data_IF_080706021156
#
_entry.id   IF_080706021156
#
_cell.length_a   1.000
_cell.length_b   1.000
_cell.length_c   1.000
_cell.angle_alpha   90.00
_cell.angle_beta   90.00
_cell.angle_gamma   90.00
#
_symmetry.space_group_name_H-M   'P 1'
#
loop_
_entity.id
_entity.type
_entity.pdbx_description
1 polymer ?
#
# COMPACT_ATOMS: atom_id res chain seq x y z
N UNK A 1 3.33 -1.44 23.07
CA UNK A 1 3.34 -2.84 22.83
C UNK A 1 3.65 -1.97 20.90
N UNK A 2 3.29 -3.13 20.12
CA UNK A 2 3.43 -2.60 18.33
C UNK A 2 3.37 -1.53 18.08
N UNK A 3 2.00 -0.87 17.85
CA UNK A 3 1.45 0.22 17.95
C UNK A 3 2.31 1.37 18.31
N UNK A 4 2.46 1.46 19.33
CA UNK A 4 3.66 2.28 20.32
C UNK A 4 4.38 2.97 19.44
N UNK A 5 4.69 1.44 19.35
CA UNK A 5 6.57 1.42 18.92
C UNK A 5 5.99 2.19 17.30
N UNK A 6 5.49 1.18 16.65
CA UNK A 6 5.11 2.82 15.09
C UNK A 6 5.40 3.59 15.49
N UNK A 7 4.09 4.28 16.21
CA UNK A 7 4.21 5.98 16.36
C UNK A 7 4.96 6.45 16.89
N UNK A 8 5.94 5.91 17.65
CA UNK A 8 7.34 6.16 18.40
C UNK A 8 8.38 6.31 17.51
N UNK A 9 7.93 5.77 16.46
CA UNK A 9 9.25 5.17 15.29
C UNK A 9 8.60 6.97 13.88
N UNK A 10 7.33 6.46 13.75
CA UNK A 10 7.09 7.96 12.84
C UNK A 10 7.16 9.32 13.46
N UNK A 11 6.76 9.26 14.81
CA UNK A 11 7.37 10.88 15.45
C UNK A 11 8.93 10.77 14.89
N UNK A 12 9.99 10.19 15.44
CA UNK A 12 11.09 10.04 15.60
C UNK A 12 11.20 10.33 13.64
N UNK A 13 10.92 9.97 13.20
CA UNK A 13 11.19 10.83 11.39
C UNK A 13 10.60 11.84 11.53
N UNK A 14 8.99 11.97 12.20
CA UNK A 14 8.50 13.37 11.90
C UNK A 14 9.68 14.67 12.89
N UNK A 15 10.40 14.40 13.48
CA UNK A 15 10.82 15.36 14.62
C UNK A 15 12.62 15.28 13.31
N UNK A 16 12.75 14.34 12.47
CA UNK A 16 13.52 15.08 11.85
C UNK A 16 13.64 15.27 10.38
N UNK A 17 12.23 15.84 10.04
CA UNK A 17 11.45 16.09 8.42
C UNK A 17 11.30 15.37 7.62
N UNK A 18 11.58 13.82 8.41
CA UNK A 18 11.61 12.17 7.30
C UNK A 18 10.06 11.88 7.26
N UNK A 19 8.98 12.39 7.53
CA UNK A 19 7.49 12.15 8.00
C UNK A 19 7.27 11.79 6.46
N UNK A 20 6.16 10.85 6.08
CA UNK A 20 5.68 10.53 4.74
C UNK A 20 4.77 12.04 4.53
N UNK A 21 4.27 11.43 2.68
CA UNK A 21 3.80 12.75 2.35
C UNK A 21 2.21 13.18 2.81
N UNK A 22 1.52 13.93 2.83
CA UNK A 22 0.45 13.73 3.61
C UNK A 22 -0.52 13.23 2.65
N UNK A 23 -0.56 12.82 1.71
CA UNK A 23 -1.54 12.30 0.52
C UNK A 23 -1.19 10.30 1.27
N UNK A 24 0.33 10.34 1.26
CA UNK A 24 0.32 8.89 1.63
C UNK A 24 0.02 8.90 3.59
N UNK A 25 -0.34 9.76 3.94
CA UNK A 25 -0.32 9.28 5.46
C UNK A 25 -1.97 9.44 5.14
N UNK A 26 -2.97 10.18 4.77
CA UNK A 26 -4.09 10.36 4.19
C UNK A 26 -4.61 8.71 4.00
N UNK A 27 -3.82 8.04 3.10
CA UNK A 27 -4.21 6.73 2.31
C UNK A 27 -4.13 5.77 3.47
N UNK A 28 -3.02 6.10 4.12
CA UNK A 28 -2.72 5.18 5.42
C UNK A 28 -4.12 5.25 6.36
N UNK A 29 -4.00 6.42 6.96
CA UNK A 29 -5.37 7.11 7.98
C UNK A 29 -6.78 6.21 7.16
N UNK A 30 -7.13 6.44 5.81
CA UNK A 30 -8.17 6.16 5.67
C UNK A 30 -8.51 4.53 5.34
N UNK A 31 -6.89 3.71 5.42
CA UNK A 31 -7.07 2.22 5.16
C UNK A 31 -7.24 1.94 7.03
N UNK A 32 -6.71 2.54 7.84
CA UNK A 32 -6.84 1.99 9.86
C UNK A 32 -8.04 2.21 9.70
N UNK A 33 -8.71 3.66 9.23
CA UNK A 33 -10.60 3.84 9.74
C UNK A 33 -11.26 2.87 8.79
N UNK A 34 -10.86 2.38 7.89
CA UNK A 34 -11.98 1.19 6.71
C UNK A 34 -11.79 0.15 7.47
N UNK A 35 -10.75 -0.45 7.93
CA UNK A 35 -10.14 -1.27 8.91
C UNK A 35 -11.25 -1.40 10.35
N UNK A 36 -11.68 -0.34 10.98
CA UNK A 36 -11.76 0.09 12.52
C UNK A 36 -13.74 -0.33 12.27
N UNK A 37 -14.31 0.22 10.69
CA UNK A 37 -15.39 -0.01 10.83
C UNK A 37 -15.97 -1.02 11.14
N UNK A 38 -15.20 -2.33 10.67
CA UNK A 38 -15.79 -3.80 10.88
C UNK A 38 -14.56 -4.87 11.49
N UNK A 39 -14.10 -4.37 12.32
CA UNK A 39 -12.55 -4.65 13.02
C UNK A 39 -13.75 -5.63 14.64
N UNK A 40 -14.44 -5.21 15.21
CA UNK A 40 -15.14 -5.91 16.04
C UNK A 40 -16.67 -6.64 15.19
N UNK A 41 -16.89 -6.48 14.36
CA UNK A 41 -18.32 -7.56 13.89
C UNK A 41 -18.14 -8.47 13.68
N UNK A 42 -19.11 -9.58 14.30
CA UNK A 42 -19.31 -10.86 13.58
C UNK A 42 -18.63 -11.22 12.58
N UNK A 43 -18.86 -10.80 11.25
CA UNK A 43 -18.56 -10.84 9.69
C UNK A 43 -17.10 -10.30 9.70
N UNK A 44 -16.77 -9.17 10.61
CA UNK A 44 -15.54 -8.46 10.21
C UNK A 44 -14.54 -9.85 10.27
N UNK A 45 -13.46 -9.50 9.40
CA UNK A 45 -11.86 -10.21 8.96
C UNK A 45 -11.38 -11.14 10.55
N UNK A 46 -11.18 -9.98 11.28
CA UNK A 46 -10.70 -10.06 12.87
C UNK A 46 -11.22 -11.53 13.95
N UNK A 47 -12.70 -11.46 13.39
CA UNK A 47 -13.68 -12.23 14.51
C UNK A 47 -14.21 -13.39 13.49
N UNK A 48 -14.45 -13.20 12.31
CA UNK A 48 -14.81 -14.46 11.12
C UNK A 48 -13.63 -15.51 11.14
N UNK A 49 -12.63 -14.73 10.53
CA UNK A 49 -11.71 -15.58 9.98
C UNK A 49 -11.19 -16.82 11.37
N UNK A 50 -10.82 -15.70 12.36
CA UNK A 50 -10.75 -16.41 13.70
C UNK A 50 -11.52 -17.50 13.64
N UNK A 51 -13.15 -17.61 13.78
CA UNK A 51 -14.15 -18.76 13.71
C UNK A 51 -14.04 -19.70 13.13
N UNK A 52 -13.37 -19.21 11.78
CA UNK A 52 -13.55 -20.59 10.90
C UNK A 52 -12.57 -21.34 10.89
N UNK A 53 -11.49 -20.69 11.38
CA UNK A 53 -9.92 -21.34 11.59
C UNK A 53 -10.28 -22.48 13.42
N UNK A 54 -10.91 -21.76 14.30
CA UNK A 54 -11.42 -22.79 15.15
C UNK A 54 -12.63 -23.12 15.21
N UNK A 55 -13.02 -23.69 13.72
CA UNK A 55 -14.16 -24.48 13.91
C UNK A 55 -13.51 -25.61 12.86
N UNK A 56 -11.92 -25.63 12.51
CA UNK A 56 -11.35 -26.49 11.81
C UNK A 56 -10.25 -27.12 12.51
N UNK A 57 -10.09 -26.70 14.27
CA UNK A 57 -9.38 -27.82 15.23
C UNK A 57 -10.13 -29.10 15.64
N UNK A 58 -9.69 -29.99 16.08
CA UNK A 58 -10.33 -31.47 16.06
C UNK A 58 -10.20 -31.43 18.06
N UNK A 59 -10.44 -32.26 18.34
CA UNK A 59 -10.73 -32.31 20.14
C UNK A 59 -11.05 -31.05 20.80
N UNK A 60 -11.22 -30.21 20.63
CA UNK A 60 -12.19 -28.85 21.08
C UNK A 60 -13.56 -29.31 21.70
N UNK A 61 -13.70 -29.19 22.91
CA UNK A 61 -14.79 -29.31 23.50
C UNK A 61 -16.02 -28.05 23.00
N UNK A 62 -17.40 -27.98 23.07
CA UNK A 62 -18.00 -26.70 23.03
C UNK A 62 -18.14 -25.59 23.85
N UNK A 63 -17.72 -25.59 24.90
CA UNK A 63 -17.04 -24.73 26.13
C UNK A 63 -15.73 -24.15 25.89
N UNK A 64 -15.14 -25.25 25.13
CA UNK A 64 -13.84 -24.24 24.41
C UNK A 64 -14.14 -23.48 23.73
N UNK A 65 -14.65 -23.39 22.84
CA UNK A 65 -14.66 -22.92 21.73
C UNK A 65 -15.34 -21.84 21.42
N UNK A 66 -16.70 -21.91 22.77
CA UNK A 66 -17.37 -20.98 23.32
C UNK A 66 -16.38 -19.74 24.00
N UNK A 67 -15.17 -20.26 24.80
CA UNK A 67 -14.07 -19.34 25.33
C UNK A 67 -13.20 -18.80 24.69
N UNK A 68 -12.58 -19.61 23.77
CA UNK A 68 -12.09 -19.02 22.53
C UNK A 68 -12.44 -17.63 21.80
N UNK A 69 -13.45 -17.92 21.44
CA UNK A 69 -14.54 -17.16 20.71
C UNK A 69 -14.73 -15.82 21.59
N UNK A 70 -15.08 -15.54 22.54
CA UNK A 70 -15.09 -14.67 23.39
C UNK A 70 -13.96 -13.88 24.10
N UNK A 71 -12.80 -14.70 23.94
CA UNK A 71 -11.03 -13.87 24.15
C UNK A 71 -10.86 -13.36 23.02
N UNK A 72 -11.19 -14.37 21.90
CA UNK A 72 -10.74 -13.60 20.77
C UNK A 72 -11.35 -12.22 20.25
N UNK A 73 -12.66 -11.94 21.05
CA UNK A 73 -13.83 -10.90 20.77
C UNK A 73 -13.06 -9.98 21.85
N UNK A 74 -12.79 -10.25 22.88
CA UNK A 74 -12.29 -9.58 23.95
C UNK A 74 -10.71 -8.95 23.91
N UNK A 75 -9.55 -9.45 22.51
CA UNK A 75 -8.60 -9.08 22.54
C UNK A 75 -9.07 -7.86 21.21
N UNK A 76 -9.78 -8.13 20.30
CA UNK A 76 -9.39 -7.37 19.45
C UNK A 76 -10.45 -5.78 19.99
N UNK A 77 -11.55 -6.22 20.73
CA UNK A 77 -11.79 -4.81 21.26
C UNK A 77 -11.16 -3.97 22.42
N UNK A 78 -9.87 -4.65 22.92
CA UNK A 78 -9.59 -4.08 23.95
C UNK A 78 -8.20 -4.03 23.81
N UNK A 79 -7.25 -4.39 22.46
CA UNK A 79 -6.41 -4.21 22.04
C UNK A 79 -5.99 -3.79 20.55
N UNK A 80 -7.03 -4.67 20.27
CA UNK A 80 -6.67 -3.87 17.98
C UNK A 80 -7.31 -3.22 17.85
N UNK A 81 -8.40 -2.86 18.59
CA UNK A 81 -8.92 -1.52 18.07
C UNK A 81 -8.58 -0.42 19.11
N UNK A 82 -7.97 -0.06 19.91
CA UNK A 82 -7.26 0.93 20.78
C UNK A 82 -6.22 1.68 20.24
N UNK A 83 -5.40 0.41 19.59
CA UNK A 83 -4.14 0.23 19.17
C UNK A 83 -4.33 0.48 17.57
N UNK A 84 -4.95 0.16 16.83
CA UNK A 84 -5.65 1.19 15.25
C UNK A 84 -6.03 2.53 15.58
N UNK A 85 -6.69 3.12 16.72
CA UNK A 85 -7.50 4.60 17.12
C UNK A 85 -6.22 5.49 17.31
N UNK A 86 -4.93 4.91 17.79
CA UNK A 86 -4.18 5.51 18.81
C UNK A 86 -2.90 5.49 17.40
N UNK A 87 -2.63 4.94 16.72
CA UNK A 87 -2.29 5.36 15.18
C UNK A 87 -2.41 6.10 14.09
N UNK A 88 -3.86 6.14 14.06
CA UNK A 88 -4.39 6.85 13.33
C UNK A 88 -4.06 8.56 13.88
N UNK A 89 -4.38 8.55 15.51
CA UNK A 89 -4.14 9.51 15.85
C UNK A 89 -2.81 10.29 15.62
N UNK A 90 -1.68 9.60 15.80
CA UNK A 90 -0.11 9.70 16.13
C UNK A 90 -0.46 10.47 14.46
N UNK A 91 -0.68 9.51 13.70
CA UNK A 91 -0.51 9.79 12.52
C UNK A 91 -1.04 11.29 11.70
N UNK A 92 -1.88 11.31 11.74
CA UNK A 92 -2.65 12.46 11.90
C UNK A 92 -2.06 13.58 12.69
N UNK A 93 -1.48 13.70 13.85
CA UNK A 93 -0.53 14.85 14.52
C UNK A 93 0.26 15.04 13.27
N UNK A 94 1.07 14.58 13.14
CA UNK A 94 2.29 14.23 12.16
C UNK A 94 2.47 15.00 10.99
N UNK A 95 1.21 15.10 10.53
CA UNK A 95 0.91 15.55 9.11
C UNK A 95 1.58 17.03 8.90
N UNK A 96 2.26 17.22 8.33
CA UNK A 96 2.95 18.76 7.58
C UNK A 96 4.23 18.70 8.17
N UNK A 97 5.08 18.03 8.85
CA UNK A 97 6.22 17.68 9.48
C UNK A 97 7.52 17.13 8.20
N UNK A 98 6.30 16.59 7.09
CA UNK A 98 8.07 16.22 6.04
C UNK A 98 8.56 17.99 5.68
N UNK A 99 9.44 17.95 5.96
CA UNK A 99 10.87 18.92 5.30
C UNK A 99 10.75 18.94 4.21
N UNK A 100 10.90 17.62 2.93
CA UNK A 100 11.15 17.44 1.95
C UNK A 100 10.28 16.58 0.85
N UNK A 101 8.95 17.80 1.00
CA UNK A 101 7.94 16.75 0.16
C UNK A 101 8.20 17.69 -0.80
N UNK A 102 7.51 16.63 -1.80
CA UNK A 102 7.48 17.05 -3.29
C UNK A 102 8.27 15.65 -4.12
N UNK A 103 8.86 15.08 -3.48
CA UNK A 103 9.45 13.89 -3.89
C UNK A 103 11.11 13.84 -3.09
N UNK A 104 11.69 12.80 -3.97
CA UNK A 104 12.63 12.40 -3.63
C UNK A 104 13.84 13.51 -3.81
N UNK A 105 13.79 13.95 -4.70
CA UNK A 105 14.75 15.10 -5.16
C UNK A 105 15.00 15.97 -4.15
N UNK A 106 14.05 15.89 -3.34
CA UNK A 106 13.96 17.08 -2.58
C UNK A 106 14.99 16.43 -1.12
N UNK A 107 15.20 15.13 -0.54
CA UNK A 107 15.52 14.44 0.41
C UNK A 107 17.57 14.99 0.00
N UNK A 108 18.03 14.72 1.21
CA UNK A 108 19.65 15.16 1.22
C UNK A 108 19.85 13.35 0.58
N UNK A 109 20.96 13.53 -0.78
CA UNK A 109 21.26 12.57 -1.18
C UNK A 109 19.92 11.66 -2.09
N UNK A 110 18.52 12.52 -2.00
CA UNK A 110 17.88 11.15 -2.37
C UNK A 110 18.25 11.14 -4.09
N UNK A 111 18.55 12.33 -5.18
CA UNK A 111 18.95 11.70 -6.13
C UNK A 111 19.87 10.89 -6.67
N UNK A 112 20.91 10.55 -5.22
CA UNK A 112 21.86 9.13 -5.56
C UNK A 112 20.76 7.88 -5.13
N UNK A 113 20.25 7.95 -4.26
CA UNK A 113 19.27 7.21 -3.49
C UNK A 113 18.00 6.51 -4.72
N UNK A 114 17.75 7.52 -5.31
CA UNK A 114 17.04 7.16 -6.67
C UNK A 114 18.21 6.37 -7.55
N UNK A 115 18.86 6.92 -8.21
CA UNK A 115 20.18 6.21 -9.08
C UNK A 115 19.94 4.51 -8.82
N UNK A 116 20.45 4.96 -6.99
CA UNK A 116 20.70 3.61 -6.73
C UNK A 116 19.60 2.31 -6.81
N UNK A 117 18.40 2.95 -6.43
CA UNK A 117 17.17 2.34 -6.96
C UNK A 117 16.72 1.79 -8.46
N UNK A 118 17.15 2.63 -8.90
CA UNK A 118 17.40 2.30 -10.97
C UNK A 118 18.70 1.08 -10.86
N UNK A 119 18.76 1.45 -10.42
CA UNK A 119 20.60 0.46 -10.88
C UNK A 119 20.54 -1.09 -10.21
N UNK A 120 19.70 -1.09 -9.30
CA UNK A 120 19.21 -2.61 -8.22
C UNK A 120 17.85 -2.86 -8.81
N UNK A 121 17.24 -2.03 -9.06
CA UNK A 121 15.62 -2.61 -9.78
C UNK A 121 15.85 -2.87 -11.21
N UNK A 122 16.51 -2.28 -12.14
CA UNK A 122 16.61 -2.63 -13.68
C UNK A 122 18.01 -3.72 -14.01
N UNK A 123 18.73 -3.50 -13.09
CA UNK A 123 20.29 -3.75 -13.04
C UNK A 123 20.85 -3.25 -13.94
N UNK A 124 20.77 -1.82 -14.29
CA UNK A 124 21.66 -1.38 -15.53
C UNK A 124 22.21 -0.10 -14.82
N UNK A 125 23.32 0.29 -14.90
CA UNK A 125 24.35 1.30 -14.22
C UNK A 125 24.29 2.52 -15.32
N UNK A 126 23.41 3.26 -16.52
CA UNK A 126 22.91 4.32 -16.84
C UNK A 126 22.59 5.79 -15.56
N UNK A 127 23.08 6.80 -16.06
CA UNK A 127 22.52 7.66 -15.08
C UNK A 127 21.04 8.23 -15.50
N UNK A 128 19.96 9.14 -14.66
CA UNK A 128 19.11 9.52 -14.64
C UNK A 128 18.89 9.95 -15.94
N UNK A 129 19.55 11.49 -16.00
CA UNK A 129 19.59 11.61 -17.66
C UNK A 129 19.82 10.89 -18.99
N UNK A 130 20.08 9.73 -19.23
CA UNK A 130 20.05 8.84 -19.89
C UNK A 130 18.69 7.58 -19.61
N UNK A 131 18.34 7.37 -18.56
CA UNK A 131 17.07 6.76 -18.66
C UNK A 131 15.98 7.78 -19.13
N UNK A 132 15.93 8.93 -18.64
CA UNK A 132 14.79 9.63 -19.42
C UNK A 132 15.10 9.74 -20.84
N UNK A 133 16.27 9.93 -21.44
CA UNK A 133 16.20 10.06 -22.87
C UNK A 133 15.71 9.02 -23.37
N UNK A 134 16.14 7.59 -22.97
CA UNK A 134 15.35 7.01 -23.17
C UNK A 134 14.24 6.42 -23.02
N UNK A 135 13.19 6.62 -22.00
CA UNK A 135 12.12 6.82 -22.14
C UNK A 135 11.19 7.40 -22.95
N UNK A 136 11.62 8.77 -23.02
CA UNK A 136 11.35 9.42 -24.21
C UNK A 136 11.51 8.84 -25.48
N UNK A 137 12.61 8.69 -25.68
CA UNK A 137 12.40 7.88 -27.02
C UNK A 137 11.51 7.09 -27.40
N UNK A 138 11.58 6.12 -26.78
CA UNK A 138 10.36 5.02 -26.55
C UNK A 138 9.14 5.59 -26.54
N UNK A 139 8.68 6.27 -25.49
CA UNK A 139 7.85 7.14 -25.84
C UNK A 139 6.85 7.38 -27.15
N UNK A 140 7.98 8.30 -27.65
CA UNK A 140 8.19 9.32 -28.86
C UNK A 140 8.05 8.09 -29.80
N UNK A 141 8.62 7.00 -30.48
CA UNK A 141 7.96 5.74 -31.03
C UNK A 141 7.31 5.10 -31.02
N UNK A 142 6.48 4.68 -29.63
CA UNK A 142 5.10 4.04 -30.17
C UNK A 142 3.66 4.93 -29.72
N UNK A 143 4.26 6.18 -29.37
CA UNK A 143 3.22 7.44 -29.87
C UNK A 143 2.81 6.83 -31.37
N UNK A 144 3.87 7.35 -32.03
CA UNK A 144 3.89 7.08 -33.73
C UNK A 144 3.76 5.68 -34.35
N UNK A 145 3.95 4.87 -33.76
CA UNK A 145 3.00 4.01 -34.32
C UNK A 145 1.80 3.57 -34.10
N UNK A 146 1.41 4.00 -32.90
CA UNK A 146 -0.22 3.93 -32.81
C UNK A 146 -1.07 4.85 -33.80
N UNK A 147 -0.50 6.22 -33.59
CA UNK A 147 -1.19 6.72 -34.70
C UNK A 147 -1.10 6.08 -36.19
N UNK A 148 0.15 5.65 -36.41
CA UNK A 148 0.06 5.11 -38.25
C UNK A 148 -0.65 3.85 -38.02
N UNK A 149 -0.66 2.79 -36.70
CA UNK A 149 -2.35 2.05 -36.75
C UNK A 149 -3.55 2.55 -36.73
N UNK A 150 -3.61 3.56 -35.91
CA UNK A 150 -4.85 4.16 -36.46
C UNK A 150 -5.34 4.88 -37.44
N UNK A 151 -4.33 5.75 -38.23
CA UNK A 151 -4.40 5.95 -39.52
C UNK A 151 -5.01 4.56 -40.57
N UNK A 152 -4.44 3.19 -40.09
CA UNK A 152 -4.72 2.49 -41.00
C UNK A 152 -6.28 1.34 -40.64
N UNK A 153 -6.51 2.05 -39.57
CA UNK A 153 -7.36 0.83 -39.03
C UNK A 153 -7.84 1.52 -38.15
N UNK A 154 -8.86 2.47 -37.90
CA UNK A 154 -9.37 3.12 -37.01
C UNK A 154 -10.00 2.45 -36.11
N UNK A 155 -10.85 1.40 -35.98
CA UNK A 155 -11.39 0.53 -35.54
C UNK A 155 -10.54 -0.19 -34.15
N UNK A 156 -9.09 0.58 -34.55
CA UNK A 156 -8.27 -0.47 -33.08
C UNK A 156 -8.72 0.90 -31.75
N UNK A 157 -8.87 1.60 -32.38
CA UNK A 157 -9.43 2.93 -31.03
C UNK A 157 -10.48 2.03 -29.68
N UNK A 158 -11.17 1.76 -30.91
CA UNK A 158 -12.60 1.46 -30.20
C UNK A 158 -12.43 -0.30 -29.88
N UNK A 159 -11.48 -0.65 -30.05
CA UNK A 159 -10.94 -2.43 -29.78
C UNK A 159 -9.94 -2.37 -28.53
N UNK A 160 -9.63 -0.69 -28.53
CA UNK A 160 -8.40 -0.99 -27.31
C UNK A 160 -9.55 -0.54 -25.84
N UNK A 161 -10.29 -0.34 -26.06
CA UNK A 161 -11.32 0.27 -24.93
C UNK A 161 -11.85 -0.98 -24.21
N UNK A 162 -11.83 -1.92 -25.41
CA UNK A 162 -12.92 -3.63 -25.24
C UNK A 162 -11.69 -4.31 -25.05
N UNK A 163 -10.42 -4.37 -25.12
CA UNK A 163 -9.37 -5.45 -24.82
C UNK A 163 -9.14 -5.59 -23.44
N UNK A 164 -9.53 -7.25 -23.34
CA UNK A 164 -8.98 -7.76 -22.39
C UNK A 164 -8.22 -9.15 -22.42
N UNK A 165 -6.95 -9.12 -21.71
CA UNK A 165 -6.08 -10.37 -21.74
C UNK A 165 -6.74 -11.38 -21.37
N UNK A 166 -7.17 -12.61 -21.58
CA UNK A 166 -6.86 -13.53 -21.34
C UNK A 166 -5.66 -14.53 -20.57
N UNK A 167 -5.55 -14.18 -19.16
CA UNK A 167 -4.37 -15.17 -19.08
C UNK A 167 -4.26 -16.16 -18.46
N UNK A 168 -5.69 -16.88 -18.69
CA UNK A 168 -6.12 -17.99 -18.02
C UNK A 168 -5.65 -19.47 -19.84
N UNK A 169 -5.25 -18.90 -20.22
CA UNK A 169 -5.10 -19.85 -21.67
C UNK A 169 -3.28 -19.55 -22.44
N UNK A 170 -2.64 -20.33 -21.49
CA UNK A 170 -1.58 -20.33 -22.03
C UNK A 170 -1.08 -21.44 -22.94
N UNK A 171 -1.23 -20.67 -24.26
CA UNK A 171 -0.98 -21.35 -25.51
C UNK A 171 0.28 -22.07 -25.61
#
# INVERSE_FOLDING_TARGET
GYFENMAAFEKLRADNGYFMEDTLADEVIESCKSFLETAGLEDGAMISTFNEKLASVDGLSSQDIADYKAKNVSAVNEHVIPGYQSLVNALTSLKGSNRYSGGLCNYPDGSRYFEYILSSTLGWSKSVDEYDKLVDSYLKKYMLKMQSLALKDSSILDKFDTFSFNMTDPG
#
